data_IF_532513267717
#
_entry.id   IF_532513267717
#
_cell.length_a   1.000
_cell.length_b   1.000
_cell.length_c   1.000
_cell.angle_alpha   90.00
_cell.angle_beta   90.00
_cell.angle_gamma   90.00
#
_symmetry.space_group_name_H-M   'P 1'
#
loop_
_entity.id
_entity.type
_entity.pdbx_description
1 polymer ?
#
# COMPACT_ATOMS: atom_id res chain seq x y z
N UNK A 1 36.11 1.03 0.07
CA UNK A 1 34.76 1.01 -1.01
C UNK A 1 33.80 -0.55 -1.24
N UNK A 2 34.74 -1.71 -1.43
CA UNK A 2 33.81 -2.73 -1.44
C UNK A 2 32.31 -2.72 -0.86
N UNK A 3 32.78 -2.83 0.42
CA UNK A 3 31.87 -2.72 1.93
C UNK A 3 30.76 -2.17 1.51
N UNK A 4 30.82 -0.65 1.21
CA UNK A 4 29.63 0.84 1.06
C UNK A 4 29.49 -0.08 0.02
N UNK A 5 29.72 -0.42 -0.90
CA UNK A 5 28.81 -0.65 -2.24
C UNK A 5 27.91 -1.67 -2.33
N UNK A 6 28.78 -3.14 -1.16
CA UNK A 6 27.12 -3.88 -1.07
C UNK A 6 26.12 -3.46 -0.16
N UNK A 7 26.40 -2.57 0.78
CA UNK A 7 25.37 -2.06 2.01
C UNK A 7 24.56 -1.42 1.29
N UNK A 8 25.08 0.04 0.04
CA UNK A 8 24.24 0.31 -0.85
C UNK A 8 23.26 -1.06 -1.81
N UNK A 9 24.46 -1.98 -2.42
CA UNK A 9 23.50 -3.06 -3.06
C UNK A 9 22.14 -3.46 -1.82
N UNK A 10 22.29 -4.14 -0.75
CA UNK A 10 21.08 -4.45 -0.04
C UNK A 10 20.47 -3.54 0.35
N UNK A 11 20.52 -2.52 0.35
CA UNK A 11 19.31 -1.01 0.27
C UNK A 11 18.48 -1.35 -0.75
N UNK A 12 19.03 -1.44 -1.73
CA UNK A 12 18.68 -1.43 -2.92
C UNK A 12 17.50 -2.68 -3.45
N UNK A 13 18.17 -3.49 -3.19
CA UNK A 13 17.72 -4.92 -3.37
C UNK A 13 16.56 -5.31 -2.64
N UNK A 14 16.69 -4.16 -0.81
CA UNK A 14 15.41 -4.62 -0.24
C UNK A 14 13.98 -3.62 -0.44
N UNK A 15 14.75 -2.44 -1.23
CA UNK A 15 13.36 -1.61 -1.69
C UNK A 15 12.72 -2.10 -2.83
N UNK A 16 13.70 -2.84 -3.70
CA UNK A 16 12.98 -3.35 -4.76
C UNK A 16 12.11 -4.69 -4.69
N UNK A 17 12.33 -5.40 -3.52
CA UNK A 17 11.21 -6.56 -3.38
C UNK A 17 9.65 -5.76 -2.55
N UNK A 18 9.74 -4.50 -1.93
CA UNK A 18 8.36 -3.49 -1.82
C UNK A 18 8.16 -3.04 -3.00
N UNK A 19 8.66 -2.13 -3.78
CA UNK A 19 8.65 -1.28 -4.31
C UNK A 19 7.74 -2.04 -5.68
N UNK A 20 8.59 -2.93 -6.21
CA UNK A 20 8.27 -3.52 -7.88
C UNK A 20 7.09 -4.17 -7.62
N UNK A 21 6.55 -5.10 -7.11
CA UNK A 21 5.46 -5.80 -6.73
C UNK A 21 4.33 -4.73 -6.25
N UNK A 22 4.53 -3.62 -5.93
CA UNK A 22 3.16 -2.41 -5.81
C UNK A 22 3.25 -1.88 -7.21
N UNK A 23 3.90 -1.63 -7.77
CA UNK A 23 4.22 -1.10 -9.67
C UNK A 23 2.96 -2.00 -9.92
N UNK A 24 3.41 -3.55 -10.24
CA UNK A 24 3.59 -4.78 -11.10
C UNK A 24 1.77 -4.75 -10.44
N UNK A 25 1.03 -5.18 -9.72
CA UNK A 25 -0.23 -5.33 -8.94
C UNK A 25 -0.93 -3.88 -8.64
N UNK A 26 -0.69 -2.99 -9.20
CA UNK A 26 -1.42 -1.76 -9.03
C UNK A 26 -2.78 -2.20 -10.07
N UNK A 27 -4.01 -1.15 -9.38
CA UNK A 27 -5.61 -1.32 -10.00
C UNK A 27 -5.57 -0.01 -10.64
N UNK A 28 -4.54 0.77 -11.18
CA UNK A 28 -5.02 2.12 -12.11
C UNK A 28 -4.13 1.53 -13.23
N UNK A 29 -3.28 0.35 -14.00
CA UNK A 29 -2.94 0.37 -14.86
C UNK A 29 -3.30 -1.62 -15.33
N UNK A 30 -4.17 -1.56 -16.72
CA UNK A 30 -3.93 -3.28 -17.45
C UNK A 30 -2.94 -3.78 -16.60
N UNK A 31 -3.38 -4.95 -15.99
CA UNK A 31 -2.72 -6.00 -15.89
C UNK A 31 -2.36 -7.11 -16.86
N UNK A 32 -1.29 -8.04 -16.82
CA UNK A 32 -1.10 -9.03 -17.78
C UNK A 32 -1.09 -10.05 -16.92
N UNK A 33 -1.67 -11.31 -17.13
CA UNK A 33 -1.43 -12.40 -16.30
C UNK A 33 0.29 -13.03 -15.65
N UNK A 34 1.44 -12.29 -16.68
CA UNK A 34 2.60 -12.32 -16.19
C UNK A 34 2.85 -10.96 -15.21
N UNK A 35 2.54 -10.21 -15.05
CA UNK A 35 2.87 -9.25 -14.25
C UNK A 35 2.43 -9.56 -13.04
N UNK A 36 0.55 -10.27 -13.24
CA UNK A 36 0.27 -10.49 -11.59
C UNK A 36 1.14 -11.78 -10.97
N UNK A 37 1.46 -12.44 -11.82
CA UNK A 37 2.55 -13.77 -11.54
C UNK A 37 3.58 -13.56 -10.78
N UNK A 38 4.34 -12.49 -11.29
CA UNK A 38 5.55 -12.04 -11.00
C UNK A 38 5.43 -11.75 -9.29
N UNK A 39 4.59 -10.31 -9.84
CA UNK A 39 3.93 -9.38 -8.45
C UNK A 39 3.63 -9.92 -7.44
N UNK A 40 3.27 -10.86 -7.64
CA UNK A 40 2.58 -12.00 -5.86
C UNK A 40 3.50 -12.87 -5.32
N UNK A 41 4.52 -13.17 -6.50
CA UNK A 41 5.52 -13.95 -5.78
C UNK A 41 6.90 -13.93 -5.57
N UNK A 42 6.92 -11.67 -6.31
CA UNK A 42 7.84 -11.30 -5.38
C UNK A 42 7.25 -10.91 -3.49
N UNK A 43 5.68 -9.96 -3.78
CA UNK A 43 5.18 -10.12 -2.65
C UNK A 43 5.05 -11.37 -1.56
N UNK A 44 5.17 -12.68 -1.88
CA UNK A 44 5.17 -13.56 -1.14
C UNK A 44 7.15 -14.18 -0.59
N UNK A 45 7.68 -13.19 -1.14
CA UNK A 45 9.02 -13.76 -0.96
C UNK A 45 9.40 -12.17 -0.05
N UNK A 46 8.92 -11.29 -0.09
CA UNK A 46 9.46 -9.88 0.07
C UNK A 46 9.54 -10.10 1.83
N UNK A 47 8.67 -10.77 2.69
CA UNK A 47 8.92 -10.66 3.90
C UNK A 47 9.92 -10.89 4.57
N UNK A 48 10.42 -12.44 3.60
CA UNK A 48 11.93 -13.12 4.09
C UNK A 48 13.00 -12.52 3.57
N UNK A 49 12.89 -12.16 2.30
CA UNK A 49 14.21 -11.59 1.40
C UNK A 49 14.69 -10.24 2.08
N UNK A 50 13.21 -9.18 2.77
CA UNK A 50 13.60 -8.08 2.94
C UNK A 50 14.65 -8.31 4.59
N UNK A 51 13.83 -9.21 5.77
CA UNK A 51 14.75 -10.21 6.78
C UNK A 51 16.14 -10.39 6.73
N UNK A 52 16.26 -11.16 5.61
CA UNK A 52 17.27 -11.68 4.88
C UNK A 52 18.64 -10.42 4.71
N UNK A 53 18.38 -9.73 4.01
CA UNK A 53 18.93 -8.29 3.41
C UNK A 53 19.21 -7.73 4.67
N UNK A 54 18.04 -7.37 5.60
CA UNK A 54 18.34 -6.99 7.02
C UNK A 54 19.83 -7.31 8.19
N UNK A 55 19.47 -8.36 8.22
CA UNK A 55 20.40 -9.23 8.74
C UNK A 55 22.00 -9.29 8.62
N UNK A 56 21.94 -9.32 6.98
CA UNK A 56 23.77 -9.54 6.16
C UNK A 56 24.17 -7.83 6.38
N UNK A 57 22.86 -6.92 6.53
CA UNK A 57 22.81 -4.98 6.43
C UNK A 57 23.51 -5.21 7.38
N UNK A 58 23.20 -5.82 8.85
CA UNK A 58 23.16 -5.43 10.21
C UNK A 58 25.06 -5.88 10.53
N UNK A 59 24.61 -7.04 9.91
CA UNK A 59 26.28 -7.97 10.32
C UNK A 59 27.15 -7.32 9.13
N UNK A 60 27.21 -6.50 8.20
CA UNK A 60 28.58 -5.64 7.73
C UNK A 60 28.19 -4.39 7.92
N UNK A 61 27.25 -3.74 8.78
CA UNK A 61 27.57 -2.27 9.35
C UNK A 61 28.02 -2.33 10.50
N UNK A 62 27.71 -3.55 11.46
CA UNK A 62 28.62 -3.70 12.36
C UNK A 62 30.09 -3.86 12.41
N UNK A 63 30.68 -4.89 11.67
CA UNK A 63 31.75 -4.90 10.94
C UNK A 63 32.81 -3.87 10.51
N UNK A 64 32.40 -3.07 9.71
CA UNK A 64 32.28 -1.42 8.91
C UNK A 64 32.39 -0.38 10.65
N UNK A 65 31.14 -0.40 11.49
CA UNK A 65 31.53 0.11 12.19
C UNK A 65 32.80 0.70 13.44
N UNK A 66 32.95 -1.08 13.93
CA UNK A 66 34.15 -1.08 14.52
C UNK A 66 35.60 -1.29 13.84
N UNK A 67 35.46 -0.92 12.47
CA UNK A 67 36.78 -0.45 11.68
C UNK A 67 36.97 1.12 11.68
N UNK A 68 35.51 1.80 11.96
CA UNK A 68 35.57 3.40 11.88
C UNK A 68 36.15 4.08 13.14
N UNK A 69 36.73 4.95 12.51
CA UNK A 69 36.90 6.24 13.76
C UNK A 69 35.89 7.36 13.16
N UNK A 70 35.84 7.39 11.90
CA UNK A 70 34.80 8.76 11.64
C UNK A 70 33.39 8.75 11.60
N UNK A 71 33.13 9.79 12.37
CA UNK A 71 31.52 10.14 12.99
C UNK A 71 30.87 10.05 11.86
N UNK A 72 31.16 10.74 10.20
CA UNK A 72 30.02 10.60 9.54
C UNK A 72 29.98 9.33 8.65
N UNK A 73 31.20 8.57 8.84
CA UNK A 73 30.48 6.95 8.34
C UNK A 73 29.49 6.29 9.12
N UNK A 74 29.99 6.45 10.51
CA UNK A 74 28.69 5.95 11.34
C UNK A 74 27.67 6.67 11.09
N UNK A 75 27.00 8.01 11.24
CA UNK A 75 25.68 8.52 10.71
C UNK A 75 25.63 7.86 9.60
N UNK A 76 26.13 7.58 8.39
CA UNK A 76 25.53 7.31 6.96
C UNK A 76 25.30 6.05 7.33
N UNK A 77 25.91 4.70 8.01
CA UNK A 77 25.32 3.60 8.46
C UNK A 77 24.27 3.50 8.99
N UNK A 78 24.03 4.22 9.82
CA UNK A 78 22.59 4.59 10.64
C UNK A 78 21.89 4.90 9.58
N UNK A 79 21.72 5.77 8.38
CA UNK A 79 20.88 6.50 7.93
C UNK A 79 20.57 5.55 6.24
N UNK A 80 21.82 4.59 6.15
CA UNK A 80 21.51 3.82 5.78
C UNK A 80 20.40 2.28 6.28
N UNK A 81 20.64 2.10 7.82
CA UNK A 81 19.53 1.38 7.88
C UNK A 81 18.10 1.73 7.72
N UNK A 82 17.60 3.11 7.81
CA UNK A 82 16.58 3.62 7.75
C UNK A 82 15.63 2.57 6.71
N UNK A 83 15.82 2.60 5.49
CA UNK A 83 15.23 2.27 4.48
C UNK A 83 15.51 0.58 4.62
N UNK A 84 16.04 0.37 5.18
CA UNK A 84 16.29 -1.29 5.47
C UNK A 84 15.53 -1.96 6.51
N UNK A 85 14.91 -0.87 7.51
CA UNK A 85 14.14 -1.41 8.50
C UNK A 85 12.82 -1.51 7.96
N UNK A 86 12.59 0.06 6.75
CA UNK A 86 11.09 0.59 6.40
C UNK A 86 10.77 -0.63 5.54
N UNK A 87 12.33 -1.27 4.55
CA UNK A 87 10.85 -2.34 3.73
C UNK A 87 10.93 -3.77 4.61
N UNK A 88 11.50 -4.02 5.70
CA UNK A 88 11.16 -5.10 6.24
C UNK A 88 9.85 -4.35 7.12
N UNK A 89 9.11 -3.76 7.60
CA UNK A 89 8.00 -3.35 8.04
C UNK A 89 7.55 -3.32 7.11
N UNK A 90 7.26 -2.86 6.05
CA UNK A 90 6.20 -2.60 4.50
C UNK A 90 6.18 -3.94 3.88
N UNK A 91 7.51 -4.50 4.06
CA UNK A 91 6.99 -6.11 3.07
C UNK A 91 5.83 -6.83 3.79
N UNK A 92 5.32 -6.65 4.94
CA UNK A 92 4.55 -7.14 5.98
C UNK A 92 3.25 -6.44 6.15
N UNK A 93 3.23 -5.36 5.00
CA UNK A 93 1.76 -4.31 5.06
C UNK A 93 1.17 -4.43 3.92
N UNK A 94 0.21 -4.52 3.83
CA UNK A 94 -0.79 -4.55 2.55
C UNK A 94 -1.39 -2.86 2.28
N UNK A 95 -0.34 -2.55 1.69
CA UNK A 95 -0.58 -0.94 1.05
C UNK A 95 -1.95 -0.76 0.37
N UNK A 96 -2.79 -1.28 0.08
CA UNK A 96 -3.76 -1.67 -0.96
C UNK A 96 -4.84 -1.31 0.31
N UNK A 97 -4.55 -2.37 1.49
CA UNK A 97 -5.93 -1.68 2.16
C UNK A 97 -6.15 -0.34 3.16
N UNK A 98 -4.92 0.42 2.88
CA UNK A 98 -4.60 1.71 2.86
C UNK A 98 -5.03 2.82 2.30
N UNK A 99 -4.92 2.48 1.13
CA UNK A 99 -5.41 3.26 0.06
C UNK A 99 -7.26 2.82 -0.47
N UNK A 100 -7.47 1.47 0.22
CA UNK A 100 -8.88 1.36 -0.43
C UNK A 100 -9.61 1.33 0.86
N UNK A 101 -8.75 1.92 2.07
CA UNK A 101 -9.67 1.89 3.47
C UNK A 101 -11.27 1.99 3.35
N UNK A 102 -11.87 1.06 4.20
CA UNK A 102 -13.18 0.82 4.31
C UNK A 102 -13.54 2.12 4.80
N UNK A 103 -15.13 2.36 4.28
CA UNK A 103 -15.79 3.48 4.87
C UNK A 103 -16.15 3.15 6.25
N UNK A 104 -15.79 4.53 7.32
CA UNK A 104 -16.06 3.76 8.46
C UNK A 104 -17.46 4.19 8.98
N UNK A 105 -18.14 5.04 8.29
CA UNK A 105 -19.53 5.61 8.51
C UNK A 105 -19.75 5.64 7.20
N UNK A 106 -21.53 5.89 6.54
CA UNK A 106 -21.95 5.98 5.55
C UNK A 106 -22.20 7.66 5.67
N UNK A 107 -22.62 9.17 5.21
CA UNK A 107 -23.15 9.81 5.26
C UNK A 107 -23.79 10.23 4.12
N UNK A 108 -25.11 10.76 4.23
CA UNK A 108 -25.71 11.78 2.96
C UNK A 108 -25.65 13.14 2.79
N UNK A 109 -25.25 13.32 1.46
CA UNK A 109 -25.73 14.97 0.57
C UNK A 109 -26.38 15.06 0.22
N UNK A 110 -27.43 16.03 0.05
CA UNK A 110 -28.20 16.00 -0.85
C UNK A 110 -27.24 16.27 -2.90
N UNK A 111 -28.45 16.28 -3.21
CA UNK A 111 -28.19 16.20 -5.02
C UNK A 111 -26.73 17.46 -5.05
N UNK A 112 -27.49 18.31 -4.42
CA UNK A 112 -27.19 19.85 -5.08
C UNK A 112 -25.81 19.97 -4.15
N UNK A 113 -25.84 19.25 -2.98
CA UNK A 113 -24.67 19.71 -2.21
C UNK A 113 -23.15 18.61 -2.64
N UNK A 114 -23.37 17.60 -3.06
CA UNK A 114 -22.31 16.72 -3.44
C UNK A 114 -21.52 16.86 -4.59
N UNK A 115 -21.06 17.92 -4.67
CA UNK A 115 -20.26 18.81 -5.97
C UNK A 115 -18.90 18.04 -6.39
N UNK A 116 -18.91 16.87 -5.94
CA UNK A 116 -18.07 15.69 -6.43
C UNK A 116 -18.11 14.80 -7.06
N UNK A 117 -19.63 14.55 -7.42
CA UNK A 117 -20.81 14.05 -8.53
C UNK A 117 -21.07 14.73 -9.31
N UNK A 118 -20.88 14.24 -10.60
CA UNK A 118 -21.54 15.02 -11.88
C UNK A 118 -22.63 14.42 -12.55
N UNK A 119 -23.61 15.14 -13.02
CA UNK A 119 -24.59 14.79 -13.75
C UNK A 119 -24.74 13.60 -13.95
N UNK A 120 -23.04 13.39 -15.37
CA UNK A 120 -23.50 11.82 -15.68
C UNK A 120 -22.81 11.23 -14.85
N UNK A 121 -22.12 10.96 -13.73
CA UNK A 121 -21.69 9.55 -13.32
C UNK A 121 -22.53 8.90 -12.79
N UNK A 122 -22.13 7.67 -12.40
CA UNK A 122 -23.39 6.47 -12.54
C UNK A 122 -23.04 6.60 -11.37
N UNK A 123 -24.30 6.10 -10.65
CA UNK A 123 -24.55 5.57 -8.90
C UNK A 123 -25.78 4.68 -9.41
N UNK A 124 -25.45 3.87 -8.05
CA UNK A 124 -26.29 2.17 -7.29
C UNK A 124 -27.44 3.22 -6.69
N UNK A 125 -28.81 3.37 -7.00
CA UNK A 125 -30.06 4.06 -6.58
C UNK A 125 -30.79 2.31 -5.59
N UNK A 126 -30.90 2.75 -4.84
CA UNK A 126 -31.69 2.42 -3.58
C UNK A 126 -32.63 2.82 -3.16
N UNK A 127 -34.54 2.44 -3.15
CA UNK A 127 -35.86 2.48 -2.68
C UNK A 127 -36.04 1.79 -1.71
N UNK A 128 -35.73 2.02 -0.34
CA UNK A 128 -36.48 1.03 0.72
C UNK A 128 -37.34 1.67 1.59
N UNK A 129 -38.79 1.53 1.48
CA UNK A 129 -39.74 1.79 2.51
C UNK A 129 -39.67 3.28 2.44
N UNK A 130 -39.89 3.71 1.45
CA UNK A 130 -39.98 5.15 0.83
C UNK A 130 -38.51 6.55 0.91
N UNK A 131 -37.77 5.83 1.44
CA UNK A 131 -36.42 6.61 1.75
C UNK A 131 -35.77 5.75 0.10
N UNK A 132 -35.37 7.20 -0.29
CA UNK A 132 -34.41 6.95 -1.58
C UNK A 132 -32.53 7.37 -1.28
N UNK A 133 -31.62 6.68 -1.89
CA UNK A 133 -30.79 7.01 -1.55
C UNK A 133 -29.82 6.42 -2.71
N UNK A 134 -28.82 7.37 -3.26
CA UNK A 134 -28.06 6.86 -4.52
C UNK A 134 -26.77 7.15 -3.99
N UNK A 135 -25.51 6.04 -4.24
CA UNK A 135 -24.37 5.42 -4.10
C UNK A 135 -23.60 5.75 -5.14
N UNK A 136 -22.89 7.08 -4.94
CA UNK A 136 -21.74 6.83 -6.92
C UNK A 136 -20.47 6.03 -6.73
N UNK A 137 -20.62 5.36 -8.10
CA UNK A 137 -20.10 4.19 -8.09
C UNK A 137 -18.52 4.34 -8.28
N UNK A 138 -18.14 5.74 -8.06
CA UNK A 138 -16.33 6.20 -8.46
C UNK A 138 -15.99 6.20 -6.91
N UNK A 139 -17.27 6.43 -5.48
CA UNK A 139 -16.94 6.29 -4.51
C UNK A 139 -16.94 4.89 -4.42
N UNK A 140 -17.73 4.16 -4.29
CA UNK A 140 -17.66 2.90 -4.12
C UNK A 140 -16.37 2.05 -4.53
N UNK A 141 -15.99 2.49 -5.14
CA UNK A 141 -15.20 1.99 -6.50
C UNK A 141 -13.45 2.18 -6.05
N UNK A 142 -13.49 2.73 -4.49
CA UNK A 142 -12.40 3.68 -3.42
C UNK A 142 -12.60 2.45 -2.86
N UNK A 143 -14.01 2.70 -2.26
CA UNK A 143 -14.08 1.94 -0.57
C UNK A 143 -14.56 0.86 -0.79
N UNK A 144 -15.14 -0.18 -1.84
CA UNK A 144 -15.29 -1.50 -1.98
C UNK A 144 -16.54 -1.66 -1.88
N UNK A 145 -16.75 -1.55 -0.43
CA UNK A 145 -18.51 -1.67 0.18
C UNK A 145 -19.00 -0.67 1.36
N UNK A 146 -20.14 -0.07 1.07
CA UNK A 146 -20.64 0.65 2.11
C UNK A 146 -21.35 0.27 2.56
N UNK A 147 -21.88 0.28 4.29
CA UNK A 147 -22.50 -0.44 4.72
C UNK A 147 -23.62 0.53 5.31
N UNK A 148 -24.84 0.25 5.51
CA UNK A 148 -25.76 1.54 5.54
C UNK A 148 -26.99 0.61 5.74
N UNK A 149 -28.18 1.69 6.29
CA UNK A 149 -29.28 1.13 6.58
C UNK A 149 -30.43 2.21 5.72
N UNK A 150 -31.05 1.49 4.87
CA UNK A 150 -32.28 2.30 4.16
C UNK A 150 -33.49 2.15 4.49
N UNK A 151 -34.39 3.06 4.46
CA UNK A 151 -35.44 2.50 5.09
C UNK A 151 -35.49 1.69 6.39
N UNK A 152 -34.61 1.77 7.23
CA UNK A 152 -34.73 0.79 8.31
C UNK A 152 -34.01 -0.65 8.19
N UNK A 153 -33.74 -0.80 7.06
CA UNK A 153 -33.24 -1.79 6.13
C UNK A 153 -31.61 -2.17 6.06
N UNK A 154 -31.43 -3.01 6.31
CA UNK A 154 -29.37 -2.84 6.92
C UNK A 154 -28.68 -3.32 5.43
N UNK A 155 -27.81 -2.72 4.75
CA UNK A 155 -27.48 -2.46 2.91
C UNK A 155 -26.10 -2.74 3.13
N UNK A 156 -25.43 -3.60 2.39
CA UNK A 156 -24.09 -3.67 2.05
C UNK A 156 -23.96 -2.98 0.22
N UNK A 157 -23.78 -2.09 0.15
CA UNK A 157 -23.78 -1.66 -1.16
C UNK A 157 -22.58 -1.50 -2.06
N UNK A 158 -22.23 -2.52 -3.09
CA UNK A 158 -20.84 -2.69 -3.53
C UNK A 158 -21.24 -2.17 -5.04
N UNK A 159 -19.60 -2.47 -6.13
CA UNK A 159 -20.04 -2.42 -7.26
C UNK A 159 -19.12 -3.34 -8.14
#
# INVERSE_FOLDING_TARGET
MKRWLTLILLVLVSLAFVVVPVILIQPFRPQTARSLEVGYWLRRLAPWATLVAAILFVALAASAWRGSRRRWAKALLVVLLIPVAASVWLARQNIFEWMFNPLASASYAKADDAVYVNDDDMVLAVESNGERVAYPVRLMAYHHVVADTVGGVPVAATY
#
